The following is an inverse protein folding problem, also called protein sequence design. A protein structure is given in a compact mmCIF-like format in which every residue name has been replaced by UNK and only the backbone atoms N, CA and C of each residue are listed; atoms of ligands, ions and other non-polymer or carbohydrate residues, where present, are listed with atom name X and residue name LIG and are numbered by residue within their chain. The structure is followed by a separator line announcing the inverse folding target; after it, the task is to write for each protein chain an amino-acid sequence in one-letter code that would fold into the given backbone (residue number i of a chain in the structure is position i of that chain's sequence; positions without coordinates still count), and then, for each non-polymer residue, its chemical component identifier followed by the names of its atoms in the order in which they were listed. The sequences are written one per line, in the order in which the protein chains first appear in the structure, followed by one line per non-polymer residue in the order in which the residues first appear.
data_IF_951576671022
#
_entry.id   IF_951576671022
#
_cell.length_a   1.000
_cell.length_b   1.000
_cell.length_c   1.000
_cell.angle_alpha   90.00
_cell.angle_beta   90.00
_cell.angle_gamma   90.00
#
_symmetry.space_group_name_H-M   'P 1'
#
loop_
_entity.id
_entity.type
_entity.pdbx_description
1 polymer ?
#
# COMPACT_ATOMS: atom_id res chain seq x y z
N UNK A 1 76.62 -42.13 -79.84
CA UNK A 1 75.32 -41.82 -80.14
C UNK A 1 74.74 -41.76 -78.69
N UNK A 2 74.36 -40.62 -78.05
CA UNK A 2 73.76 -40.23 -76.90
C UNK A 2 72.38 -38.95 -77.03
N UNK A 3 71.32 -39.61 -76.46
CA UNK A 3 70.38 -38.99 -76.56
C UNK A 3 70.16 -38.36 -75.12
N UNK A 4 69.96 -37.20 -75.24
CA UNK A 4 69.33 -35.89 -74.00
C UNK A 4 68.40 -36.40 -74.13
N UNK A 5 68.17 -36.66 -72.78
CA UNK A 5 66.24 -36.62 -71.59
C UNK A 5 66.35 -35.04 -71.67
N UNK A 6 65.16 -34.71 -72.18
CA UNK A 6 64.66 -33.57 -71.47
C UNK A 6 63.86 -33.26 -70.59
N UNK A 7 64.60 -32.91 -69.51
CA UNK A 7 63.89 -32.76 -68.17
C UNK A 7 62.49 -31.45 -67.83
N UNK A 8 61.19 -31.96 -67.88
CA UNK A 8 60.21 -30.96 -68.01
C UNK A 8 60.41 -30.75 -66.86
N UNK A 9 60.24 -29.06 -66.62
CA UNK A 9 60.08 -28.51 -64.89
C UNK A 9 58.58 -28.60 -64.71
N UNK A 10 58.05 -28.89 -63.32
CA UNK A 10 56.78 -29.05 -63.08
C UNK A 10 56.35 -27.10 -63.23
N UNK A 11 55.12 -27.01 -63.28
CA UNK A 11 54.16 -25.89 -63.50
C UNK A 11 53.88 -26.06 -61.99
N UNK A 12 54.44 -24.42 -62.00
CA UNK A 12 53.78 -23.72 -60.47
C UNK A 12 52.32 -23.91 -60.27
N UNK A 13 51.46 -25.06 -59.77
CA UNK A 13 50.60 -24.83 -59.40
C UNK A 13 49.83 -23.10 -58.56
N UNK A 14 49.30 -22.09 -59.34
CA UNK A 14 48.85 -21.19 -58.52
C UNK A 14 48.01 -21.26 -57.75
N UNK A 15 48.21 -21.14 -56.06
CA UNK A 15 47.14 -21.35 -55.49
C UNK A 15 46.25 -20.35 -55.60
N UNK A 16 45.10 -20.72 -56.03
CA UNK A 16 43.00 -20.17 -56.24
C UNK A 16 43.45 -19.56 -54.78
N UNK A 17 43.30 -18.52 -54.17
CA UNK A 17 42.61 -17.87 -53.19
C UNK A 17 41.01 -18.42 -53.06
N UNK A 18 40.91 -19.32 -52.33
CA UNK A 18 39.71 -19.90 -52.26
C UNK A 18 38.83 -18.56 -51.99
N UNK A 19 37.68 -18.32 -52.98
CA UNK A 19 36.26 -17.29 -52.41
C UNK A 19 35.78 -17.87 -50.82
N UNK A 20 36.66 -16.88 -49.92
CA UNK A 20 35.31 -16.80 -48.83
C UNK A 20 34.25 -16.62 -49.09
N UNK A 21 33.38 -17.20 -49.32
CA UNK A 21 32.14 -16.61 -49.29
C UNK A 21 31.24 -16.24 -48.17
N UNK A 22 30.71 -15.10 -48.50
CA UNK A 22 30.05 -14.07 -47.96
C UNK A 22 29.32 -14.54 -46.68
N UNK A 23 28.86 -15.62 -46.66
CA UNK A 23 27.61 -16.79 -45.96
C UNK A 23 28.69 -17.20 -44.23
N UNK A 24 29.75 -17.39 -44.43
CA UNK A 24 30.13 -17.94 -43.46
C UNK A 24 30.53 -16.72 -42.24
N UNK A 25 30.88 -15.52 -42.74
CA UNK A 25 30.74 -14.72 -41.35
C UNK A 25 29.83 -14.46 -40.85
N UNK A 26 28.72 -13.93 -41.45
CA UNK A 26 27.10 -13.72 -41.38
C UNK A 26 26.53 -14.45 -40.07
N UNK A 27 27.04 -16.15 -40.88
CA UNK A 27 26.54 -17.81 -39.32
C UNK A 27 27.64 -17.22 -38.17
N UNK A 28 28.95 -16.64 -38.50
CA UNK A 28 29.29 -16.55 -37.32
C UNK A 28 28.85 -15.22 -36.71
N UNK A 29 28.68 -14.41 -37.41
CA UNK A 29 27.97 -13.40 -36.35
C UNK A 29 27.20 -13.02 -35.45
N UNK A 30 25.80 -14.10 -36.31
CA UNK A 30 24.80 -14.99 -36.03
C UNK A 30 24.86 -15.79 -34.63
N UNK A 31 25.15 -16.27 -35.05
CA UNK A 31 26.40 -17.45 -33.75
C UNK A 31 26.65 -16.69 -32.83
N UNK A 32 27.68 -15.75 -32.67
CA UNK A 32 27.65 -15.14 -31.58
C UNK A 32 27.15 -14.20 -30.85
N UNK A 33 25.99 -13.20 -31.45
CA UNK A 33 24.76 -13.08 -31.00
C UNK A 33 23.68 -13.64 -30.86
N UNK A 34 23.28 -14.92 -31.06
CA UNK A 34 22.81 -16.25 -30.84
C UNK A 34 23.41 -16.10 -28.97
N UNK A 35 24.85 -16.55 -28.83
CA UNK A 35 25.39 -16.84 -28.08
C UNK A 35 25.40 -15.68 -26.76
N UNK A 36 25.59 -14.73 -27.03
CA UNK A 36 25.43 -13.29 -26.22
C UNK A 36 23.61 -13.23 -25.69
N UNK A 37 22.53 -13.61 -26.78
CA UNK A 37 21.37 -13.19 -26.11
C UNK A 37 21.46 -14.67 -25.32
N UNK A 38 21.71 -15.87 -25.64
CA UNK A 38 21.43 -16.99 -24.32
C UNK A 38 22.30 -16.42 -22.93
N UNK A 39 23.25 -15.82 -23.03
CA UNK A 39 23.93 -15.50 -21.70
C UNK A 39 22.90 -14.73 -21.04
N UNK A 40 22.86 -13.51 -21.42
CA UNK A 40 22.13 -12.54 -21.01
C UNK A 40 20.73 -12.88 -20.60
N UNK A 41 19.88 -14.02 -21.34
CA UNK A 41 18.83 -14.35 -20.98
C UNK A 41 18.91 -15.64 -19.73
N UNK A 42 19.79 -15.93 -19.88
CA UNK A 42 19.86 -17.11 -18.59
C UNK A 42 20.71 -16.25 -17.28
N UNK A 43 20.99 -15.00 -17.63
CA UNK A 43 21.64 -13.98 -16.75
C UNK A 43 20.45 -13.40 -15.96
N UNK A 44 19.22 -13.01 -16.69
CA UNK A 44 18.53 -12.20 -16.34
C UNK A 44 17.49 -13.32 -15.63
N UNK A 45 17.44 -14.24 -16.17
CA UNK A 45 16.58 -15.36 -15.20
C UNK A 45 17.27 -15.75 -14.01
N UNK A 46 18.76 -16.22 -14.02
CA UNK A 46 19.30 -16.44 -12.70
C UNK A 46 18.83 -14.88 -11.67
N UNK A 47 19.35 -14.40 -11.75
CA UNK A 47 19.19 -12.81 -11.02
C UNK A 47 17.53 -12.58 -10.25
N UNK A 48 16.49 -13.05 -12.04
CA UNK A 48 14.91 -13.03 -11.13
C UNK A 48 14.86 -13.96 -10.19
N UNK A 49 15.24 -15.61 -10.50
CA UNK A 49 14.96 -16.28 -9.87
C UNK A 49 15.77 -16.31 -8.27
N UNK A 50 16.98 -15.71 -8.07
CA UNK A 50 17.43 -15.15 -6.70
C UNK A 50 16.70 -14.34 -5.85
N UNK A 51 16.78 -13.10 -6.56
CA UNK A 51 15.79 -12.32 -6.21
C UNK A 51 14.23 -12.52 -5.50
N UNK A 52 13.40 -13.06 -6.42
CA UNK A 52 12.30 -13.99 -6.18
C UNK A 52 12.43 -14.56 -5.17
N UNK A 53 13.41 -15.64 -4.84
CA UNK A 53 13.72 -16.42 -3.60
C UNK A 53 14.25 -16.10 -2.36
N UNK A 54 15.12 -14.81 -2.65
CA UNK A 54 15.52 -14.05 -1.15
C UNK A 54 14.10 -12.85 -0.64
N UNK A 55 13.38 -12.52 -1.81
CA UNK A 55 12.03 -12.35 -1.12
C UNK A 55 11.08 -12.90 -0.46
N UNK A 56 10.76 -14.55 -0.86
CA UNK A 56 10.04 -15.31 -0.30
C UNK A 56 10.38 -15.59 0.90
N UNK A 57 12.05 -15.75 1.12
CA UNK A 57 12.75 -15.85 2.23
C UNK A 57 12.66 -14.62 3.26
N UNK A 58 12.16 -13.78 3.26
CA UNK A 58 12.32 -12.39 3.98
C UNK A 58 10.89 -12.41 4.87
N UNK A 59 9.96 -12.86 3.76
CA UNK A 59 8.80 -12.43 3.61
C UNK A 59 8.08 -13.71 4.94
N UNK A 60 8.37 -15.11 4.68
CA UNK A 60 8.49 -16.09 5.67
C UNK A 60 8.80 -15.87 7.29
N UNK A 61 9.88 -15.07 7.40
CA UNK A 61 10.71 -14.78 8.79
C UNK A 61 9.65 -13.65 9.28
N UNK A 62 8.82 -13.05 9.00
CA UNK A 62 7.84 -12.08 9.38
C UNK A 62 6.68 -12.42 9.74
N UNK A 63 5.91 -13.69 8.83
CA UNK A 63 4.92 -14.12 9.21
C UNK A 63 3.81 -13.71 10.26
N UNK A 64 2.24 -13.53 10.46
CA UNK A 64 1.73 -13.35 11.54
C UNK A 64 0.75 -14.86 10.83
N UNK A 65 0.54 -15.82 11.78
CA UNK A 65 -0.58 -16.80 11.88
C UNK A 65 -2.12 -15.73 11.86
N UNK A 66 -2.78 -16.06 11.47
CA UNK A 66 -3.85 -15.50 11.35
C UNK A 66 -5.18 -16.55 11.52
N UNK A 67 -5.99 -16.46 12.47
CA UNK A 67 -6.73 -17.61 12.90
C UNK A 67 -8.13 -16.21 12.82
N UNK A 68 -8.89 -17.75 12.59
CA UNK A 68 -10.70 -16.73 12.49
C UNK A 68 -11.59 -16.48 14.22
N UNK A 69 -12.72 -15.87 13.80
CA UNK A 69 -13.29 -15.78 15.56
C UNK A 69 -13.87 -17.42 15.79
N UNK A 70 -13.84 -18.14 15.02
CA UNK A 70 -13.98 -19.58 15.34
C UNK A 70 -12.64 -20.01 15.56
N UNK A 71 -11.29 -20.27 15.77
CA UNK A 71 -10.14 -20.13 16.32
C UNK A 71 -9.40 -20.98 15.16
N UNK A 72 -9.96 -21.51 14.04
CA UNK A 72 -9.29 -22.52 12.85
C UNK A 72 -8.34 -21.18 11.95
N UNK A 73 -7.71 -21.58 11.51
CA UNK A 73 -6.42 -21.04 10.07
C UNK A 73 -7.96 -20.35 9.36
N UNK A 74 -7.07 -19.01 8.71
CA UNK A 74 -7.95 -18.55 8.29
C UNK A 74 -7.56 -19.40 6.42
N UNK A 75 -8.33 -19.50 6.04
CA UNK A 75 -8.03 -19.91 4.27
C UNK A 75 -7.80 -18.86 3.32
N UNK A 76 -6.92 -18.79 2.38
CA UNK A 76 -6.73 -17.87 1.36
C UNK A 76 -8.04 -18.06 0.47
N UNK A 77 -9.45 -17.36 0.63
CA UNK A 77 -10.30 -17.14 -0.18
C UNK A 77 -9.89 -16.77 -1.67
N UNK A 78 -10.69 -17.12 -2.66
CA UNK A 78 -10.77 -16.94 -4.24
C UNK A 78 -10.55 -15.56 -4.41
N UNK A 79 -9.68 -15.44 -5.34
CA UNK A 79 -9.08 -14.27 -5.82
C UNK A 79 -9.79 -13.50 -6.69
N UNK A 80 -10.93 -14.05 -7.15
CA UNK A 80 -12.56 -13.57 -7.63
C UNK A 80 -12.94 -12.57 -7.01
N UNK A 81 -13.09 -12.88 -5.92
CA UNK A 81 -14.10 -12.45 -4.54
C UNK A 81 -13.58 -11.32 -4.33
N UNK A 82 -13.89 -10.18 -3.13
CA UNK A 82 -13.53 -8.86 -2.67
C UNK A 82 -12.64 -9.48 -1.86
N UNK A 83 -11.59 -8.59 -1.72
CA UNK A 83 -11.10 -8.56 -0.92
C UNK A 83 -10.68 -7.66 0.38
N UNK A 84 -10.80 -8.07 1.50
CA UNK A 84 -10.80 -7.32 2.80
C UNK A 84 -9.28 -7.54 3.02
N UNK A 85 -8.59 -6.26 3.10
CA UNK A 85 -6.93 -6.34 4.20
C UNK A 85 -7.11 -5.24 5.51
N UNK A 86 -6.54 -5.47 6.62
CA UNK A 86 -6.49 -4.98 7.62
C UNK A 86 -5.03 -4.35 7.35
N UNK A 87 -4.82 -3.15 7.89
CA UNK A 87 -3.25 -2.67 7.73
C UNK A 87 -3.31 -1.56 9.03
N UNK A 88 -2.68 -2.52 10.14
CA UNK A 88 -2.87 -2.10 11.51
C UNK A 88 -1.11 -0.73 11.09
N UNK A 89 -0.92 -0.03 11.61
CA UNK A 89 0.21 0.88 12.04
C UNK A 89 0.94 0.97 13.55
N UNK A 90 1.41 0.20 14.05
CA UNK A 90 2.02 0.24 15.90
C UNK A 90 3.33 1.08 15.81
N UNK A 91 2.89 1.78 17.16
CA UNK A 91 4.21 2.68 17.62
C UNK A 91 5.27 1.23 18.25
N UNK A 92 4.79 0.22 18.32
CA UNK A 92 6.16 -0.50 18.84
C UNK A 92 7.38 0.10 18.80
N UNK A 93 8.25 -0.30 19.41
CA UNK A 93 9.71 -0.47 19.39
C UNK A 93 10.47 -1.21 19.59
N UNK A 94 9.96 -2.59 19.79
CA UNK A 94 11.07 -3.64 19.09
C UNK A 94 11.06 -3.55 17.59
N UNK A 95 12.67 -4.58 17.43
CA UNK A 95 13.16 -4.80 16.09
C UNK A 95 13.97 -3.62 15.73
N UNK A 96 14.69 -3.69 14.71
CA UNK A 96 15.87 -3.14 14.37
C UNK A 96 15.62 -2.18 13.63
N UNK A 97 16.14 -0.72 14.49
CA UNK A 97 16.29 0.93 13.68
C UNK A 97 14.89 1.07 14.53
N UNK A 98 14.08 0.57 15.43
CA UNK A 98 13.21 1.23 16.47
C UNK A 98 13.76 1.79 17.54
N UNK A 99 14.79 1.25 18.08
CA UNK A 99 15.62 1.73 19.34
C UNK A 99 16.01 2.96 19.27
N UNK A 100 15.61 4.13 18.29
CA UNK A 100 16.21 5.73 18.58
C UNK A 100 14.76 6.21 18.75
N UNK A 101 13.81 5.64 18.56
CA UNK A 101 12.40 6.67 19.29
C UNK A 101 12.41 5.75 20.69
N UNK A 102 13.13 5.50 21.83
CA UNK A 102 13.27 5.53 22.80
C UNK A 102 13.13 3.94 23.37
N UNK A 103 12.33 3.62 24.55
CA UNK A 103 12.97 2.69 25.01
C UNK A 103 11.59 2.31 25.76
N UNK A 104 10.78 2.71 25.45
CA UNK A 104 9.48 2.27 26.24
C UNK A 104 8.41 1.75 25.07
N UNK A 105 7.84 0.09 26.19
CA UNK A 105 7.51 -1.28 25.41
C UNK A 105 6.02 -0.86 25.18
N UNK A 106 5.49 0.75 25.10
CA UNK A 106 4.27 0.40 24.13
C UNK A 106 4.05 -0.02 23.10
N UNK A 107 2.97 -1.25 22.99
CA UNK A 107 3.04 -1.48 21.89
C UNK A 107 1.59 -1.88 21.55
N UNK A 108 1.07 -0.27 20.73
CA UNK A 108 -0.63 0.32 20.41
C UNK A 108 -0.58 -0.06 18.97
N UNK A 109 -1.97 0.04 18.25
CA UNK A 109 -2.07 -0.21 16.78
C UNK A 109 -3.00 1.48 16.95
N UNK A 110 -1.33 2.52 16.06
CA UNK A 110 -1.54 3.64 16.21
C UNK A 110 -2.73 4.21 14.68
N UNK A 111 -2.33 2.98 13.65
CA UNK A 111 -3.69 3.51 12.84
C UNK A 111 -3.81 1.95 12.36
N UNK A 112 -5.26 2.24 12.06
CA UNK A 112 -6.47 0.76 11.67
C UNK A 112 -7.17 0.99 10.88
N UNK A 113 -6.79 0.30 9.91
CA UNK A 113 -7.88 1.14 8.24
C UNK A 113 -8.00 -0.64 7.53
N UNK A 114 -9.24 -0.67 7.63
CA UNK A 114 -9.87 -1.70 6.81
C UNK A 114 -10.00 -1.31 5.14
N UNK A 115 -9.36 -2.09 4.53
CA UNK A 115 -9.32 -1.45 3.27
C UNK A 115 -10.00 -3.14 2.36
N UNK A 116 -11.03 -2.83 1.66
CA UNK A 116 -11.80 -3.47 1.13
C UNK A 116 -11.80 -2.78 -0.60
N UNK A 117 -11.51 -4.25 -1.40
CA UNK A 117 -11.02 -3.93 -3.05
C UNK A 117 -12.27 -4.34 -3.53
N UNK A 118 -13.39 -4.07 -4.16
CA UNK A 118 -14.75 -4.95 -4.25
C UNK A 118 -13.90 -6.01 -5.48
N UNK A 119 -15.43 -6.91 -5.75
CA UNK A 119 -14.86 -7.99 -6.44
C UNK A 119 -14.18 -7.99 -8.21
N UNK A 120 -15.15 -6.66 -8.34
CA UNK A 120 -14.65 -6.94 -10.06
C UNK A 120 -14.03 -5.58 -10.29
N UNK A 121 -13.14 -5.09 -9.33
CA UNK A 121 -11.52 -4.47 -8.91
C UNK A 121 -11.72 -3.23 -9.72
N UNK A 122 -13.55 -2.70 -9.97
CA UNK A 122 -13.38 -1.21 -9.99
C UNK A 122 -13.37 0.18 -8.78
N UNK A 123 -13.60 -0.60 -7.91
CA UNK A 123 -13.61 0.39 -6.61
C UNK A 123 -13.11 -0.44 -5.34
N UNK A 124 -11.99 1.15 -4.85
CA UNK A 124 -11.49 0.39 -3.16
C UNK A 124 -11.84 1.25 -2.25
N UNK A 125 -12.34 0.99 -1.22
CA UNK A 125 -11.98 1.55 0.44
C UNK A 125 -11.44 1.18 1.26
N UNK A 126 -10.93 2.63 1.94
CA UNK A 126 -10.06 2.16 3.30
C UNK A 126 -10.66 2.85 4.26
N UNK A 127 -11.59 2.24 5.14
CA UNK A 127 -12.08 3.17 6.60
C UNK A 127 -10.83 2.81 7.96
N UNK A 128 -10.69 4.04 7.91
CA UNK A 128 -9.65 4.31 9.14
C UNK A 128 -11.01 4.29 10.30
N UNK A 129 -10.23 3.29 11.72
CA UNK A 129 -10.71 3.06 12.97
C UNK A 129 -10.04 4.49 13.49
N UNK A 130 -10.61 5.04 14.66
CA UNK A 130 -10.15 6.00 15.64
C UNK A 130 -9.32 5.26 17.00
N UNK A 131 -7.94 4.93 16.81
CA UNK A 131 -7.26 4.39 18.00
C UNK A 131 -7.62 4.62 19.37
N UNK A 132 -8.81 5.66 19.75
CA UNK A 132 -9.40 5.95 21.06
C UNK A 132 -10.42 4.83 20.66
N UNK A 133 -11.32 4.42 20.05
CA UNK A 133 -12.36 3.77 19.71
C UNK A 133 -12.71 2.93 20.92
N UNK A 134 -13.77 3.34 21.57
CA UNK A 134 -14.21 1.71 22.65
C UNK A 134 -15.00 0.87 22.05
N UNK A 135 -14.78 -0.86 22.07
CA UNK A 135 -15.65 -1.30 21.48
C UNK A 135 -15.26 -2.94 22.26
N UNK A 136 -16.09 -3.93 22.48
CA UNK A 136 -16.09 -5.19 22.73
C UNK A 136 -14.86 -5.82 22.00
N UNK A 137 -13.83 -6.49 22.57
CA UNK A 137 -13.19 -7.45 21.99
C UNK A 137 -13.66 -9.06 22.18
N UNK A 138 -13.46 -9.57 20.98
CA UNK A 138 -13.61 -11.13 21.54
C UNK A 138 -12.17 -11.46 21.97
N UNK A 139 -12.41 -13.04 22.64
CA UNK A 139 -11.39 -14.22 22.96
C UNK A 139 -10.42 -13.64 22.02
N UNK A 140 -9.07 -13.36 22.26
CA UNK A 140 -8.10 -13.26 21.47
C UNK A 140 -7.12 -14.81 22.03
N UNK A 141 -6.39 -15.31 20.78
CA UNK A 141 -5.56 -16.24 20.70
C UNK A 141 -4.37 -15.61 21.34
N UNK A 142 -3.26 -16.41 22.39
CA UNK A 142 -2.29 -16.46 22.60
C UNK A 142 -0.95 -16.33 21.61
N UNK A 143 -0.30 -14.94 21.44
CA UNK A 143 0.93 -14.96 20.45
C UNK A 143 2.22 -15.88 20.61
N UNK A 144 2.02 -16.60 22.05
CA UNK A 144 3.42 -16.67 23.06
C UNK A 144 3.13 -17.85 23.40
N UNK A 145 2.22 -18.62 22.80
CA UNK A 145 1.76 -20.45 23.17
C UNK A 145 0.97 -21.07 24.39
N UNK A 146 0.77 -19.65 25.80
CA UNK A 146 0.15 -19.59 26.19
C UNK A 146 -1.26 -19.45 26.27
N UNK A 147 -2.36 -19.54 27.56
CA UNK A 147 -3.27 -19.45 27.39
C UNK A 147 -3.82 -17.54 27.16
N UNK A 148 -5.15 -18.01 25.85
CA UNK A 148 -5.58 -16.77 25.28
C UNK A 148 -6.38 -15.60 26.21
N UNK A 149 -6.42 -14.59 25.52
CA UNK A 149 -6.64 -13.56 26.31
C UNK A 149 -8.17 -13.73 26.25
N UNK A 150 -9.30 -13.59 27.67
CA UNK A 150 -10.59 -13.13 27.78
C UNK A 150 -11.06 -12.42 26.97
N UNK A 151 -12.63 -12.43 26.16
CA UNK A 151 -13.50 -11.22 25.58
C UNK A 151 -13.74 -10.62 26.96
N UNK A 152 -13.75 -9.14 26.10
CA UNK A 152 -13.79 -7.73 26.81
C UNK A 152 -15.00 -7.03 26.73
N UNK A 153 -15.98 -6.99 27.34
CA UNK A 153 -17.35 -6.59 26.94
C UNK A 153 -17.21 -4.50 26.52
N UNK A 154 -15.79 -3.67 26.75
CA UNK A 154 -15.77 -2.91 26.16
C UNK A 154 -14.43 -2.61 26.52
N UNK A 155 -13.24 -1.94 25.32
CA UNK A 155 -11.79 -1.95 25.40
C UNK A 155 -11.76 -1.10 24.60
N UNK A 156 -10.76 -0.24 24.67
CA UNK A 156 -9.92 0.52 23.85
C UNK A 156 -9.17 -0.38 22.34
N UNK A 157 -9.69 -0.02 21.45
CA UNK A 157 -9.27 -0.95 20.02
C UNK A 157 -7.50 -0.95 19.37
N UNK A 158 -6.87 -0.04 20.13
CA UNK A 158 -5.83 0.18 19.66
C UNK A 158 -4.95 -0.42 21.15
N UNK A 159 -5.37 -0.76 21.86
CA UNK A 159 -4.61 -2.01 23.42
C UNK A 159 -4.72 -3.11 22.41
N UNK A 160 -5.30 -3.84 21.51
CA UNK A 160 -5.54 -5.30 21.28
C UNK A 160 -4.09 -5.57 20.56
N UNK A 161 -3.69 -5.13 20.46
CA UNK A 161 -2.03 -5.44 19.51
C UNK A 161 -1.58 -6.26 20.96
N UNK A 162 -1.22 -5.20 21.82
CA UNK A 162 -1.10 -5.65 23.18
C UNK A 162 -1.11 -6.92 23.85
N UNK A 163 -2.70 -7.10 23.65
CA UNK A 163 -3.38 -8.24 24.32
C UNK A 163 -3.09 -9.52 23.80
N UNK A 164 -2.78 -9.59 22.47
CA UNK A 164 -3.16 -10.44 21.27
C UNK A 164 -2.36 -10.35 20.23
N UNK A 165 -1.56 -9.32 20.23
CA UNK A 165 -1.09 -9.44 18.91
C UNK A 165 -1.76 -8.64 18.01
N UNK A 166 -1.40 -8.28 16.34
CA UNK A 166 -2.24 -7.96 15.18
C UNK A 166 -3.24 -8.95 14.77
N UNK A 167 -3.54 -10.26 15.21
CA UNK A 167 -4.33 -10.86 15.07
C UNK A 167 -5.83 -10.61 16.13
N UNK A 168 -5.10 -10.24 17.30
CA UNK A 168 -6.44 -9.67 18.02
C UNK A 168 -7.38 -8.52 17.85
N UNK A 169 -5.81 -7.56 17.21
CA UNK A 169 -7.05 -6.77 16.21
C UNK A 169 -7.65 -7.06 15.30
N UNK A 170 -7.14 -7.15 14.63
CA UNK A 170 -8.33 -8.06 13.51
C UNK A 170 -9.19 -8.74 13.65
N UNK A 171 -9.48 -9.39 14.91
CA UNK A 171 -10.74 -10.41 15.14
C UNK A 171 -11.39 -9.24 15.73
N UNK A 172 -11.09 -8.26 16.25
CA UNK A 172 -12.34 -7.34 16.96
C UNK A 172 -12.46 -6.30 15.68
N UNK A 173 -11.68 -6.24 14.94
CA UNK A 173 -12.55 -5.44 13.78
C UNK A 173 -13.43 -6.66 12.97
N UNK A 174 -13.33 -7.68 12.58
CA UNK A 174 -14.32 -8.46 12.34
C UNK A 174 -15.51 -8.78 12.75
N UNK A 175 -15.07 -8.94 14.64
CA UNK A 175 -16.25 -8.57 15.40
C UNK A 175 -17.30 -7.15 15.21
N UNK A 176 -16.80 -6.30 15.25
CA UNK A 176 -17.45 -5.05 15.31
C UNK A 176 -17.95 -5.13 13.95
N UNK A 177 -17.35 -5.41 12.27
CA UNK A 177 -18.16 -5.15 10.85
C UNK A 177 -18.85 -6.09 10.78
N UNK A 178 -18.90 -7.26 11.16
CA UNK A 178 -19.50 -8.50 10.71
C UNK A 178 -18.43 -9.28 9.16
N UNK A 179 -17.69 -8.34 8.95
CA UNK A 179 -16.85 -8.71 7.51
C UNK A 179 -15.84 -9.89 8.02
N UNK A 180 -15.36 -10.59 7.25
CA UNK A 180 -14.38 -11.72 6.92
C UNK A 180 -12.83 -11.34 6.42
N UNK A 181 -12.21 -11.08 7.09
CA UNK A 181 -10.73 -10.14 6.48
C UNK A 181 -9.49 -10.94 6.64
N UNK A 182 -9.64 -11.91 5.79
CA UNK A 182 -8.46 -13.05 5.23
C UNK A 182 -7.07 -12.15 5.68
N UNK A 183 -6.77 -11.11 5.43
CA UNK A 183 -4.86 -10.14 5.10
C UNK A 183 -5.23 -9.75 6.05
N UNK A 184 -3.79 -9.67 6.78
CA UNK A 184 -3.24 -7.93 7.45
C UNK A 184 -2.30 -7.79 7.28
N UNK A 185 -1.86 -7.19 7.33
CA UNK A 185 -0.53 -6.13 7.06
C UNK A 185 -0.23 -5.49 8.27
N UNK A 186 0.78 -5.42 9.29
CA UNK A 186 1.37 -4.68 9.80
C UNK A 186 2.75 -3.97 10.09
N UNK A 187 3.19 -2.92 10.07
CA UNK A 187 3.73 -1.63 9.96
C UNK A 187 4.76 -0.79 10.99
N UNK A 188 5.55 -0.83 11.31
CA UNK A 188 6.09 -0.63 12.12
C UNK A 188 6.51 1.04 12.13
N UNK A 189 7.18 2.08 12.79
CA UNK A 189 8.06 3.12 12.54
C UNK A 189 8.95 3.31 11.55
N UNK A 190 9.91 2.03 11.57
CA UNK A 190 11.00 1.98 10.62
C UNK A 190 10.70 1.27 9.34
N UNK A 191 9.82 0.57 9.44
CA UNK A 191 9.06 0.68 8.33
C UNK A 191 8.08 1.86 7.35
N UNK A 192 7.90 2.32 8.17
CA UNK A 192 7.01 3.71 7.59
C UNK A 192 8.56 4.74 6.99
N UNK A 193 9.52 4.83 7.62
CA UNK A 193 10.61 4.92 7.23
C UNK A 193 11.49 4.72 5.94
N UNK A 194 11.41 3.22 5.83
CA UNK A 194 12.03 2.44 4.81
C UNK A 194 11.08 1.92 3.57
N UNK A 195 10.02 2.36 4.01
CA UNK A 195 8.71 2.34 2.83
C UNK A 195 8.93 4.03 2.07
N UNK A 196 8.96 4.52 2.62
CA UNK A 196 8.86 5.90 2.25
C UNK A 196 9.97 6.70 1.39
N UNK A 197 11.34 6.11 1.92
CA UNK A 197 12.22 6.04 1.38
C UNK A 197 12.48 5.24 -0.09
N UNK A 198 12.01 4.41 -0.01
CA UNK A 198 11.72 3.10 -1.37
C UNK A 198 10.74 3.60 -2.33
N UNK A 199 10.20 4.19 -2.06
CA UNK A 199 8.94 5.01 -3.28
C UNK A 199 9.54 6.33 -3.18
N UNK A 200 10.48 7.18 -3.05
CA UNK A 200 11.39 8.41 -3.20
C UNK A 200 10.69 9.40 -2.78
N UNK A 201 10.02 8.79 -1.54
CA UNK A 201 8.87 10.15 -0.84
C UNK A 201 7.58 10.40 -1.49
N UNK A 202 6.80 11.02 -0.51
CA UNK A 202 5.19 11.11 -1.18
C UNK A 202 5.29 12.77 -1.08
N UNK A 203 4.63 12.92 -1.99
CA UNK A 203 4.24 14.16 -2.12
C UNK A 203 2.83 15.08 -1.78
N UNK A 204 2.87 16.01 -0.54
CA UNK A 204 2.15 16.31 0.08
C UNK A 204 1.85 18.13 0.46
N UNK A 205 0.36 18.50 0.65
CA UNK A 205 0.00 19.49 0.31
C UNK A 205 -0.29 20.19 2.10
N UNK A 206 0.31 21.26 2.24
CA UNK A 206 -0.13 21.83 4.14
C UNK A 206 -0.50 23.30 3.16
N UNK A 207 -1.93 23.26 3.81
CA UNK A 207 -2.70 24.52 3.76
C UNK A 207 -1.81 25.74 4.82
N UNK A 208 -1.73 25.30 5.85
CA UNK A 208 -1.31 26.69 6.87
C UNK A 208 -0.23 25.53 7.55
N UNK A 209 0.91 26.55 8.01
CA UNK A 209 2.50 25.98 8.52
C UNK A 209 1.33 25.12 9.88
N UNK A 210 2.82 23.58 9.79
CA UNK A 210 2.15 22.99 11.06
C UNK A 210 3.44 23.12 11.81
N UNK A 211 3.02 22.75 13.13
CA UNK A 211 4.19 23.15 14.49
C UNK A 211 3.51 22.47 15.28
N UNK A 212 4.44 20.97 15.67
CA UNK A 212 4.23 20.05 15.93
C UNK A 212 5.74 19.68 17.40
N UNK A 213 5.67 20.08 18.45
CA UNK A 213 7.21 20.09 19.25
C UNK A 213 6.85 18.58 19.41
N UNK A 214 5.53 17.65 19.81
CA UNK A 214 5.92 16.33 20.05
C UNK A 214 6.33 15.68 19.40
N UNK A 215 5.83 15.80 18.14
CA UNK A 215 6.77 14.74 16.59
C UNK A 215 7.76 15.41 15.77
N UNK A 216 8.42 16.56 16.51
CA UNK A 216 8.93 17.37 16.56
C UNK A 216 8.81 17.66 14.37
N UNK A 217 7.64 17.77 14.45
CA UNK A 217 7.30 18.01 13.03
C UNK A 217 6.93 19.70 12.30
N UNK A 218 7.90 20.57 11.87
CA UNK A 218 7.85 21.79 11.32
C UNK A 218 7.89 21.82 10.24
N UNK A 219 6.65 21.91 9.79
CA UNK A 219 6.27 22.42 8.11
C UNK A 219 5.25 23.65 7.60
N UNK A 220 6.36 24.31 6.47
CA UNK A 220 5.51 25.52 5.85
C UNK A 220 4.52 24.93 5.23
N UNK A 221 3.49 25.80 4.97
CA UNK A 221 2.47 26.26 3.94
C UNK A 221 3.20 25.92 2.80
N UNK A 222 2.26 25.09 1.56
CA UNK A 222 3.21 24.61 0.10
C UNK A 222 3.20 23.14 -0.06
N UNK A 223 4.12 22.86 -0.88
CA UNK A 223 4.14 21.13 -1.23
C UNK A 223 5.28 20.68 -0.57
N UNK A 224 5.29 19.46 -0.22
CA UNK A 224 6.25 19.06 0.68
C UNK A 224 6.43 17.40 0.12
N UNK A 225 7.60 17.28 -0.32
CA UNK A 225 8.44 15.77 -0.63
C UNK A 225 8.67 15.08 0.39
N UNK A 226 7.75 14.40 1.83
CA UNK A 226 8.01 13.60 2.77
C UNK A 226 8.93 12.35 2.66
N UNK A 227 9.65 12.18 2.79
CA UNK A 227 10.50 10.92 2.89
C UNK A 227 11.03 10.23 4.13
N UNK A 228 11.58 9.39 4.74
CA UNK A 228 12.12 8.85 5.56
C UNK A 228 11.34 9.68 7.04
N UNK A 229 12.15 10.19 8.08
CA UNK A 229 11.66 10.28 9.49
C UNK A 229 10.51 11.50 9.22
N UNK A 230 11.49 12.25 7.88
CA UNK A 230 9.64 13.27 7.88
C UNK A 230 8.39 12.74 7.59
N UNK A 231 8.62 12.04 6.89
CA UNK A 231 7.33 10.89 6.68
C UNK A 231 6.20 10.71 7.59
N UNK A 232 7.61 9.84 8.63
CA UNK A 232 6.53 8.93 9.94
C UNK A 232 6.67 10.19 10.76
N UNK A 233 7.03 11.81 10.95
CA UNK A 233 6.59 12.67 11.88
C UNK A 233 5.63 13.47 11.14
N UNK A 234 5.15 13.46 10.13
CA UNK A 234 4.06 13.51 9.62
C UNK A 234 2.47 13.38 9.92
N UNK A 235 2.93 11.73 9.64
CA UNK A 235 2.12 10.99 10.14
C UNK A 235 1.44 10.67 11.28
N UNK A 236 2.33 10.87 12.33
CA UNK A 236 2.14 10.88 13.61
C UNK A 236 1.78 12.16 14.51
N UNK A 237 1.82 13.41 13.33
CA UNK A 237 1.36 14.54 13.94
C UNK A 237 0.14 15.13 14.60
N UNK A 238 -0.15 15.26 15.60
CA UNK A 238 -1.60 15.47 16.03
C UNK A 238 -1.77 16.83 16.40
N UNK A 239 -1.23 17.36 17.63
CA UNK A 239 -0.87 18.92 18.04
C UNK A 239 -0.80 20.04 17.15
N UNK A 240 -0.46 19.29 15.93
CA UNK A 240 -0.13 20.51 14.82
C UNK A 240 -1.46 20.63 13.90
N UNK A 241 -2.24 19.69 13.88
CA UNK A 241 -3.42 19.86 12.86
C UNK A 241 -5.01 19.84 13.44
N UNK A 242 -5.81 20.46 12.49
CA UNK A 242 -6.82 20.64 12.30
C UNK A 242 -7.11 21.48 14.65
N UNK A 243 -7.98 20.64 15.05
CA UNK A 243 -8.40 20.81 16.85
C UNK A 243 -7.69 20.47 16.98
N UNK A 244 -6.52 19.24 16.76
CA UNK A 244 -5.44 18.21 17.63
C UNK A 244 -5.96 16.81 18.08
N UNK A 245 -7.65 16.83 17.52
CA UNK A 245 -7.85 15.54 18.01
C UNK A 245 -7.35 14.32 17.25
N UNK A 246 -7.75 12.85 17.71
CA UNK A 246 -7.48 11.76 16.83
C UNK A 246 -7.93 11.81 15.46
N UNK A 247 -9.28 12.44 15.39
CA UNK A 247 -10.25 12.93 14.06
C UNK A 247 -9.28 13.23 13.39
N UNK A 248 -8.35 14.49 14.08
CA UNK A 248 -8.18 15.08 12.82
C UNK A 248 -6.48 14.71 12.41
N UNK A 249 -6.43 13.81 13.04
CA UNK A 249 -4.94 12.87 13.20
C UNK A 249 -5.17 11.83 11.92
N UNK A 250 -6.22 11.13 11.80
CA UNK A 250 -7.41 10.39 10.53
C UNK A 250 -7.01 11.12 9.35
N UNK A 251 -7.64 12.88 9.31
CA UNK A 251 -7.97 12.93 7.92
C UNK A 251 -6.29 14.07 7.75
N UNK A 252 -5.37 13.79 8.30
CA UNK A 252 -3.95 13.86 8.21
C UNK A 252 -3.18 13.34 7.28
N UNK A 253 -3.52 11.25 8.41
CA UNK A 253 -2.75 10.81 7.23
C UNK A 253 -3.55 10.16 6.25
N UNK A 254 -4.76 10.70 5.71
CA UNK A 254 -5.81 10.38 4.91
C UNK A 254 -5.08 11.46 3.81
N UNK A 255 -4.34 12.76 3.96
CA UNK A 255 -4.06 13.28 2.60
C UNK A 255 -2.16 12.63 2.80
N UNK A 256 -2.02 12.22 3.21
CA UNK A 256 -0.39 11.19 2.98
C UNK A 256 -1.09 10.16 2.17
N UNK A 257 -1.76 9.15 2.47
CA UNK A 257 -2.03 7.92 2.00
C UNK A 257 -2.96 8.10 0.34
N UNK A 258 -3.70 8.92 0.24
CA UNK A 258 -3.97 9.46 -0.98
C UNK A 258 -2.92 10.11 -1.82
N UNK A 259 -2.08 11.02 -1.13
CA UNK A 259 -0.92 11.29 -1.79
C UNK A 259 0.23 9.84 -2.19
N UNK A 260 0.48 9.11 -1.51
CA UNK A 260 1.24 7.67 -1.49
C UNK A 260 -0.04 6.83 -2.72
N UNK A 261 -0.96 6.92 -2.76
CA UNK A 261 -1.39 6.13 -3.94
C UNK A 261 -1.21 6.56 -5.54
N UNK A 262 -1.23 7.96 -5.53
CA UNK A 262 -1.05 8.97 -6.63
C UNK A 262 -0.02 8.85 -6.84
N UNK A 263 1.49 8.42 -5.88
CA UNK A 263 2.70 8.40 -6.27
C UNK A 263 2.91 6.90 -6.63
N UNK A 264 2.61 5.74 -6.26
CA UNK A 264 2.21 4.51 -6.69
C UNK A 264 1.50 4.19 -7.70
N UNK A 265 0.43 4.88 -8.44
CA UNK A 265 -0.39 4.89 -9.73
C UNK A 265 0.43 6.08 -11.01
N UNK A 266 1.63 6.29 -10.30
CA UNK A 266 2.42 6.89 -11.27
C UNK A 266 3.17 6.28 -12.08
N UNK A 267 3.46 6.83 -13.82
CA UNK A 267 4.10 6.43 -14.36
C UNK A 267 5.65 6.12 -14.07
N UNK A 268 6.20 7.02 -12.86
CA UNK A 268 7.29 6.87 -12.79
C UNK A 268 7.88 5.70 -11.96
N UNK A 269 6.61 5.32 -10.59
CA UNK A 269 6.71 3.92 -10.42
C UNK A 269 6.26 2.38 -11.24
N UNK A 270 5.35 2.93 -11.79
CA UNK A 270 4.33 1.67 -12.78
C UNK A 270 5.43 0.74 -13.70
N UNK A 271 6.46 1.97 -14.52
CA UNK A 271 7.12 1.35 -15.25
C UNK A 271 8.40 1.03 -14.90
N UNK A 272 8.63 1.35 -13.63
CA UNK A 272 10.34 1.01 -13.01
C UNK A 272 10.51 0.03 -12.38
N UNK A 273 10.94 -0.97 -13.17
CA UNK A 273 10.75 -2.31 -12.29
C UNK A 273 12.06 -2.40 -11.17
N UNK A 274 13.03 -1.89 -11.09
CA UNK A 274 13.87 -1.25 -9.97
C UNK A 274 13.17 -0.93 -9.08
N UNK A 275 12.47 0.48 -9.12
CA UNK A 275 11.64 0.66 -7.90
C UNK A 275 10.49 -0.04 -7.15
N UNK A 276 9.98 -0.88 -8.32
CA UNK A 276 9.07 -1.57 -7.74
C UNK A 276 9.55 -2.72 -7.04
N UNK A 277 10.59 -3.30 -7.73
CA UNK A 277 11.27 -4.39 -6.63
C UNK A 277 11.60 -3.95 -5.20
N UNK A 278 12.51 -2.45 -5.29
CA UNK A 278 13.36 -1.82 -4.10
C UNK A 278 12.08 -1.95 -3.08
N UNK A 279 10.91 -1.71 -3.50
CA UNK A 279 9.62 -1.07 -2.56
C UNK A 279 8.85 -2.65 -2.23
N UNK A 280 8.77 -3.45 -3.22
CA UNK A 280 8.83 -4.76 -2.53
C UNK A 280 9.42 -5.39 -1.55
N UNK A 281 11.09 -5.04 -1.75
CA UNK A 281 12.16 -5.81 -0.04
C UNK A 281 11.73 -4.70 0.55
N UNK A 282 11.49 -3.36 0.51
CA UNK A 282 11.23 -2.83 1.40
C UNK A 282 10.17 -3.21 2.46
N UNK A 283 8.99 -3.77 1.80
CA UNK A 283 7.98 -3.74 2.41
C UNK A 283 8.08 -5.17 2.99
N UNK A 284 8.76 -6.52 2.33
CA UNK A 284 9.55 -7.65 2.56
C UNK A 284 9.78 -7.37 4.33
N UNK A 285 10.64 -6.55 4.54
CA UNK A 285 11.92 -6.59 5.68
C UNK A 285 10.80 -5.68 6.61
N UNK A 286 9.98 -5.01 6.20
CA UNK A 286 9.76 -3.93 7.14
C UNK A 286 8.59 -4.53 8.16
N UNK A 287 7.41 -4.80 6.76
CA UNK A 287 6.77 -5.26 7.54
C UNK A 287 6.45 -6.55 7.69
N UNK A 288 4.94 -7.14 8.90
CA UNK A 288 4.45 -7.87 9.39
C UNK A 288 3.45 -8.40 8.25
N UNK A 289 3.57 -9.56 7.40
CA UNK A 289 2.13 -9.72 6.98
C UNK A 289 1.65 -11.18 7.32
N UNK A 290 0.33 -11.36 7.51
CA UNK A 290 -0.37 -12.21 7.20
C UNK A 290 0.38 -13.55 6.35
N UNK A 291 -0.04 -14.66 7.03
CA UNK A 291 0.73 -15.76 6.18
C UNK A 291 -0.49 -16.04 4.48
N UNK A 292 -1.35 -15.82 4.57
CA UNK A 292 -2.53 -15.69 3.72
C UNK A 292 -1.92 -14.44 2.71
N UNK A 293 -1.50 -13.41 3.16
CA UNK A 293 -0.90 -12.57 2.51
C UNK A 293 0.19 -12.28 2.03
N UNK A 294 1.08 -13.16 2.37
CA UNK A 294 2.40 -13.32 2.29
C UNK A 294 2.40 -14.26 1.04
N UNK A 295 1.47 -15.27 0.93
CA UNK A 295 1.22 -15.61 -0.54
C UNK A 295 1.78 -14.76 -1.93
N UNK A 296 2.58 -15.69 -2.74
CA UNK A 296 3.24 -14.18 -3.80
C UNK A 296 1.96 -14.40 -4.91
N UNK A 297 1.07 -15.18 -4.97
CA UNK A 297 -0.69 -15.07 -6.24
C UNK A 297 -1.41 -13.88 -5.49
N UNK A 298 -1.67 -14.09 -3.89
CA UNK A 298 -2.46 -12.44 -3.35
C UNK A 298 -1.60 -11.68 -3.33
N UNK A 299 -0.73 -11.00 -3.10
CA UNK A 299 0.26 -10.20 -3.50
C UNK A 299 0.12 -9.94 -5.03
N UNK A 300 0.50 -10.17 -6.02
CA UNK A 300 0.54 -9.77 -7.34
C UNK A 300 -1.41 -9.08 -7.48
N UNK A 301 -2.25 -10.08 -6.97
CA UNK A 301 -3.92 -9.99 -7.26
C UNK A 301 -4.13 -8.58 -6.84
N UNK A 302 -3.49 -8.36 -5.38
CA UNK A 302 -3.87 -6.87 -4.52
C UNK A 302 -2.87 -5.61 -5.41
N UNK A 303 -1.71 -6.28 -5.69
CA UNK A 303 -1.38 -5.13 -6.59
C UNK A 303 -1.71 -4.90 -7.99
N UNK A 304 -2.16 -5.95 -8.67
CA UNK A 304 -3.24 -5.46 -10.26
C UNK A 304 -4.52 -5.06 -9.72
N UNK A 305 -5.19 -5.31 -9.14
CA UNK A 305 -6.58 -4.97 -8.95
C UNK A 305 -6.22 -3.38 -8.34
N UNK A 306 -4.91 -3.29 -7.18
CA UNK A 306 -5.40 -1.76 -6.92
C UNK A 306 -4.47 -0.72 -8.72
N UNK A 307 -4.17 -1.09 -9.28
CA UNK A 307 -3.73 -0.85 -10.61
C UNK A 307 -4.56 -0.73 -11.36
N UNK A 308 -5.44 -1.54 -11.79
CA UNK A 308 -6.54 -1.49 -12.12
C UNK A 308 -8.03 0.08 -11.64
N UNK A 309 -7.50 0.04 -10.82
CA UNK A 309 -8.69 0.93 -10.36
C UNK A 309 -8.89 2.91 -10.25
N UNK A 310 -9.73 3.26 -11.02
CA UNK A 310 -9.45 4.77 -11.28
C UNK A 310 -9.59 5.25 -10.04
N UNK A 311 -8.70 6.59 -9.68
CA UNK A 311 -8.37 7.32 -8.19
C UNK A 311 -9.48 7.56 -8.03
N UNK A 312 -10.43 8.44 -8.60
CA UNK A 312 -11.72 8.75 -7.89
C UNK A 312 -12.72 7.87 -7.63
N UNK A 313 -12.27 6.23 -7.77
CA UNK A 313 -12.88 5.46 -7.10
C UNK A 313 -12.13 4.35 -5.95
N UNK A 314 -11.05 5.33 -4.93
CA UNK A 314 -10.41 4.91 -4.18
C UNK A 314 -10.63 6.09 -3.67
N UNK A 315 -11.45 5.43 -1.81
CA UNK A 315 -11.78 6.55 -1.30
C UNK A 315 -11.12 6.09 0.05
N UNK A 316 -11.35 7.20 0.78
CA UNK A 316 -10.80 6.98 2.14
C UNK A 316 -11.75 7.36 3.17
N UNK A 317 -12.49 6.56 4.36
CA UNK A 317 -13.43 7.23 5.03
C UNK A 317 -12.57 7.46 6.47
N UNK A 318 -13.20 7.91 7.29
CA UNK A 318 -13.06 7.94 8.78
C UNK A 318 -14.29 7.18 9.53
N UNK A 319 -14.32 6.30 10.10
CA UNK A 319 -15.48 5.89 10.70
C UNK A 319 -16.15 6.61 11.74
N UNK A 320 -17.79 6.89 11.83
CA UNK A 320 -18.30 7.71 12.30
C UNK A 320 -18.16 7.19 13.47
N UNK A 321 -18.15 8.07 14.48
CA UNK A 321 -17.69 8.22 16.15
C UNK A 321 -18.33 9.01 16.58
N UNK A 322 -18.90 8.84 17.51
CA UNK A 322 -19.46 9.62 18.80
C UNK A 322 -18.36 9.66 20.41
N UNK A 323 -18.28 11.05 20.55
CA UNK A 323 -17.25 11.37 21.58
C UNK A 323 -18.10 10.37 22.87
N UNK A 324 -17.63 10.21 23.84
CA UNK A 324 -17.74 9.47 25.15
C UNK A 324 -17.86 10.24 26.28
N UNK A 325 -18.27 10.64 27.13
CA UNK A 325 -18.56 10.65 28.33
C UNK A 325 -17.99 10.35 29.84
N UNK A 326 -17.79 11.06 30.62
CA UNK A 326 -17.61 10.28 32.11
C UNK A 326 -16.60 9.98 32.04
N UNK A 327 -16.17 8.50 32.95
CA UNK A 327 -15.15 8.28 32.85
C UNK A 327 -14.17 7.87 31.77
N UNK A 328 -15.07 7.83 30.89
CA UNK A 328 -14.26 7.57 29.26
C UNK A 328 -14.86 8.92 28.35
N UNK A 329 -14.48 9.86 28.66
CA UNK A 329 -13.84 11.55 28.19
C UNK A 329 -12.74 11.14 27.85
N UNK A 330 -12.20 12.26 26.42
CA UNK A 330 -11.86 11.77 25.52
C UNK A 330 -11.17 10.24 24.81
N UNK A 331 -12.62 9.47 24.72
CA UNK A 331 -12.61 8.01 23.95
C UNK A 331 -13.74 8.21 23.17
N UNK A 332 -13.85 7.95 21.93
CA UNK A 332 -14.83 7.81 21.24
C UNK A 332 -15.44 6.64 20.99
N UNK A 333 -16.49 6.29 21.01
CA UNK A 333 -17.30 5.04 20.46
C UNK A 333 -18.55 4.93 18.68
N UNK A 334 -18.66 3.82 18.59
CA UNK A 334 -19.01 3.96 16.81
C UNK A 334 -19.92 4.24 17.10
N UNK A 335 -20.65 5.41 15.78
CA UNK A 335 -21.80 5.57 15.41
C UNK A 335 -22.45 4.64 14.81
N UNK A 336 -23.17 3.49 15.99
CA UNK A 336 -23.19 2.48 15.31
C UNK A 336 -24.72 2.08 13.92
N UNK A 337 -25.10 3.59 14.02
CA UNK A 337 -26.37 3.53 13.08
C UNK A 337 -25.56 3.50 11.43
N UNK A 338 -24.79 4.81 11.51
CA UNK A 338 -23.88 5.49 10.32
C UNK A 338 -22.95 4.23 10.40
N UNK A 339 -22.47 3.56 10.77
CA UNK A 339 -20.96 2.24 10.94
C UNK A 339 -22.30 1.31 10.14
N UNK A 340 -22.84 0.92 10.65
CA UNK A 340 -23.53 0.16 10.22
C UNK A 340 -23.92 0.61 8.75
N UNK A 341 -24.17 1.01 8.23
CA UNK A 341 -24.49 1.75 7.01
C UNK A 341 -23.41 1.49 5.58
N UNK A 342 -22.19 1.62 6.62
CA UNK A 342 -21.17 1.05 5.60
C UNK A 342 -20.65 0.17 5.72
N UNK A 343 -20.88 -0.84 6.97
CA UNK A 343 -20.54 -2.20 7.22
C UNK A 343 -21.15 -3.41 6.22
N UNK A 344 -22.79 -2.74 5.79
CA UNK A 344 -23.31 -3.17 4.85
C UNK A 344 -23.19 -3.44 3.63
N UNK A 345 -22.64 -1.85 3.31
CA UNK A 345 -22.57 -1.77 1.85
C UNK A 345 -21.23 -2.47 1.63
N UNK A 346 -20.26 -2.95 2.61
CA UNK A 346 -19.19 -3.37 1.88
C UNK A 346 -19.02 -5.02 2.31
N UNK A 347 -20.13 -5.31 2.91
CA UNK A 347 -20.70 -6.78 3.04
C UNK A 347 -21.35 -7.46 1.65
N UNK A 348 -21.81 -6.36 1.00
CA UNK A 348 -23.18 -6.32 -0.43
C UNK A 348 -21.95 -5.69 -1.36
N UNK A 349 -20.50 -5.97 -1.14
CA UNK A 349 -19.51 -5.43 -1.92
C UNK A 349 -20.48 -4.12 -3.12
N UNK A 350 -20.79 -3.04 -2.62
CA UNK A 350 -21.23 -1.98 -2.77
C UNK A 350 -20.56 -1.44 -3.20
N UNK A 351 -20.26 -0.35 -4.46
CA UNK A 351 -19.46 0.71 -4.78
C UNK A 351 -19.59 2.28 -3.66
N UNK A 352 -18.41 2.14 -2.63
CA UNK A 352 -17.92 3.22 -1.68
C UNK A 352 -17.48 4.73 -2.19
N UNK A 353 -18.28 5.76 -3.00
CA UNK A 353 -17.78 6.71 -4.12
C UNK A 353 -18.72 7.84 -3.13
N UNK A 354 -17.40 8.75 -3.06
CA UNK A 354 -17.53 10.31 -2.67
C UNK A 354 -18.10 10.96 -3.72
N UNK A 355 -19.33 11.76 -3.78
CA UNK A 355 -19.67 12.68 -5.20
C UNK A 355 -18.93 13.74 -5.24
N UNK A 356 -18.78 14.95 -4.81
CA UNK A 356 -17.95 15.56 -4.71
C UNK A 356 -17.71 15.40 -2.83
N UNK A 357 -16.24 15.56 -2.91
CA UNK A 357 -15.44 15.54 -1.52
C UNK A 357 -15.85 17.45 -0.53
N UNK A 358 -16.06 17.20 -0.19
CA UNK A 358 -17.47 18.13 0.45
C UNK A 358 -16.65 18.47 1.91
N UNK A 359 -16.29 17.43 2.94
CA UNK A 359 -15.94 17.03 4.04
C UNK A 359 -14.80 15.89 3.93
N UNK A 360 -13.54 16.55 4.10
CA UNK A 360 -11.93 15.76 4.14
C UNK A 360 -11.50 15.40 5.94
N UNK A 361 -12.58 15.66 6.51
CA UNK A 361 -12.21 15.90 8.04
C UNK A 361 -11.37 16.72 8.57
N UNK A 362 -11.29 16.85 10.09
CA UNK A 362 -11.29 18.83 10.87
C UNK A 362 -9.92 18.99 10.58
N UNK A 363 -8.60 17.70 10.23
CA UNK A 363 -6.87 17.83 9.68
C UNK A 363 -6.71 18.24 8.74
N UNK A 364 -7.80 18.52 7.84
CA UNK A 364 -7.52 18.37 6.02
C UNK A 364 -8.48 19.73 5.50
N UNK A 365 -7.90 20.19 4.86
CA UNK A 365 -8.80 20.68 3.46
C UNK A 365 -8.75 20.73 2.20
N UNK A 366 -9.78 20.50 1.45
CA UNK A 366 -9.38 20.53 -0.17
C UNK A 366 -8.63 21.50 -0.63
N UNK A 367 -7.81 21.13 -1.74
CA UNK A 367 -6.87 21.97 -2.28
C UNK A 367 -7.10 23.06 -2.92
N UNK A 368 -7.10 24.50 -3.09
CA UNK A 368 -7.65 24.97 -4.02
C UNK A 368 -6.94 24.67 -5.63
N UNK A 369 -8.46 24.69 -6.43
CA UNK A 369 -8.46 24.32 -7.63
C UNK A 369 -7.49 25.39 -8.72
N UNK A 370 -6.23 25.55 -9.06
CA UNK A 370 -5.88 26.33 -9.99
C UNK A 370 -6.93 26.85 -10.78
N UNK A 371 -6.93 27.87 -11.13
CA UNK A 371 -8.58 28.44 -12.40
C UNK A 371 -7.76 29.03 -13.17
N UNK A 372 -8.32 27.49 -13.69
CA UNK A 372 -7.45 27.68 -15.52
C UNK A 372 -8.59 28.46 -16.11
N UNK A 373 -7.98 29.88 -16.32
CA UNK A 373 -8.84 30.86 -17.46
C UNK A 373 -9.24 30.18 -18.62
N UNK A 374 -9.93 29.32 -18.50
CA UNK A 374 -10.94 28.83 -19.52
C UNK A 374 -12.05 29.60 -20.37
N UNK A 375 -11.02 30.01 -21.74
CA UNK A 375 -11.83 30.48 -23.09
C UNK A 375 -13.00 29.98 -23.22
N UNK A 376 -14.27 30.43 -23.41
CA UNK A 376 -15.30 28.91 -23.67
C UNK A 376 -15.59 28.89 -24.83
N UNK A 377 -15.09 27.87 -24.70
CA UNK A 377 -15.42 26.34 -26.69
C UNK A 377 -17.05 26.17 -26.23
N UNK A 378 -17.55 26.15 -27.33
CA UNK A 378 -19.29 26.21 -27.50
C UNK A 378 -19.40 24.93 -27.33
N UNK A 379 -20.16 24.92 -26.68
CA UNK A 379 -21.02 22.96 -26.17
C UNK A 379 -21.75 22.32 -27.29
N UNK A 380 -21.26 21.13 -27.87
CA UNK A 380 -22.07 20.43 -28.40
C UNK A 380 -22.06 19.74 -27.45
N UNK A 381 -23.41 18.98 -27.57
CA UNK A 381 -23.63 17.77 -26.48
C UNK A 381 -23.77 16.81 -26.91
N UNK A 382 -23.55 15.39 -26.64
CA UNK A 382 -23.68 14.10 -27.02
C UNK A 382 -24.35 13.93 -26.12
N UNK A 383 -25.89 13.25 -26.72
CA UNK A 383 -26.72 12.45 -26.03
C UNK A 383 -25.74 11.41 -25.55
N UNK A 384 -25.54 11.09 -23.80
CA UNK A 384 -25.09 10.24 -23.19
C UNK A 384 -25.61 9.09 -22.57
N UNK A 385 -25.85 7.91 -23.27
CA UNK A 385 -26.19 6.67 -22.75
C UNK A 385 -26.35 6.85 -21.16
N UNK A 386 -27.35 6.08 -20.78
CA UNK A 386 -27.32 5.93 -19.10
C UNK A 386 -26.38 5.17 -18.46
N UNK A 387 -25.33 6.00 -17.98
CA UNK A 387 -24.67 4.94 -17.28
C UNK A 387 -25.30 4.51 -15.62
N UNK A 388 -25.18 3.54 -15.27
CA UNK A 388 -25.76 3.29 -14.19
C UNK A 388 -25.06 4.46 -13.21
N UNK A 389 -26.04 5.07 -12.60
CA UNK A 389 -25.39 5.94 -11.54
C UNK A 389 -25.54 5.62 -9.83
N UNK A 390 -24.12 5.36 -9.51
CA UNK A 390 -23.94 4.89 -8.20
C UNK A 390 -24.01 6.11 -7.50
N UNK A 391 -25.17 5.42 -6.51
CA UNK A 391 -25.56 5.96 -5.42
C UNK A 391 -24.34 6.74 -4.72
N UNK A 392 -23.95 7.83 -4.66
CA UNK A 392 -22.69 8.20 -3.55
C UNK A 392 -23.52 7.99 -1.95
N UNK A 393 -22.00 8.34 -0.87
CA UNK A 393 -22.17 7.90 -0.24
C UNK A 393 -22.77 9.28 0.90
N UNK A 394 -23.46 9.08 2.05
CA UNK A 394 -24.27 10.44 2.37
C UNK A 394 -23.37 11.45 2.72
N UNK A 395 -24.01 12.77 2.82
CA UNK A 395 -23.51 14.11 3.30
C UNK A 395 -22.48 13.52 4.62
N UNK A 396 -22.92 12.84 5.55
CA UNK A 396 -22.09 12.63 6.57
C UNK A 396 -21.21 12.17 6.33
N UNK A 397 -20.85 11.12 5.38
CA UNK A 397 -19.52 10.28 5.07
C UNK A 397 -18.14 11.31 5.43
N UNK A 398 -17.32 11.37 6.46
CA UNK A 398 -16.24 12.45 6.38
C UNK A 398 -14.69 11.04 5.32
N UNK A 399 -14.34 12.50 5.09
CA UNK A 399 -13.19 11.32 3.76
C UNK A 399 -12.94 12.09 2.69
N UNK A 400 -12.44 11.40 1.80
CA UNK A 400 -11.33 11.43 0.61
C UNK A 400 -11.49 10.97 -0.17
N UNK A 401 -11.11 11.02 -2.09
CA UNK A 401 -10.72 10.24 -2.95
C UNK A 401 -9.52 10.31 -2.83
N UNK A 402 -8.13 8.99 -3.74
CA UNK A 402 -7.49 9.42 -4.43
C UNK A 402 -7.53 11.02 -5.52
N UNK A 403 -8.05 11.02 -6.17
CA UNK A 403 -8.11 12.13 -7.36
C UNK A 403 -8.03 13.31 -6.78
N UNK A 404 -8.54 13.44 -5.53
CA UNK A 404 -9.28 15.00 -5.48
C UNK A 404 -7.94 14.95 -4.14
N UNK A 405 -7.01 16.37 -4.79
CA UNK A 405 -5.89 17.04 -3.61
C UNK A 405 -6.66 17.73 -3.04
N UNK A 406 -5.49 16.92 -1.34
CA UNK A 406 -6.41 18.19 0.32
C UNK A 406 -5.09 18.34 0.70
N UNK A 407 -5.18 19.16 1.26
CA UNK A 407 -3.87 19.65 2.10
C UNK A 407 -4.35 19.39 3.54
N UNK A 408 -2.70 19.41 4.41
CA UNK A 408 -3.05 18.73 5.66
C UNK A 408 -3.11 20.84 6.32
N UNK A 409 -4.43 20.73 7.35
CA UNK A 409 -4.59 21.58 7.99
C UNK A 409 -3.99 21.97 9.07
N UNK A 410 -2.72 22.97 9.14
CA UNK A 410 -2.26 23.01 10.28
C UNK A 410 -3.28 24.14 11.66
N UNK A 411 -2.56 24.18 13.03
CA UNK A 411 -3.63 24.69 14.06
C UNK A 411 -3.02 26.33 13.60
#
# INVERSE_FOLDING_TARGET
MTEQSKKKRPERAIARHGDVGGNGRLRTILGIFGKGLVVVLVSTLTVFGISAYQLTTELSRHQIHVVGLDGKAVEIPPLNGPLNLLLVGSDTREGTGNGVFGTETSNLADVIILIHISADRKNAVGISFPRDLMVPWPACPSTTGGPGYLPQSLGQINATIANGGPGCTLLTVEQLTGLKIPYLAMIDFNGVIELSNAVGGVEVCVAQDINDPYTNTYLKAGMHNLQGLQALQFLRTRHGVGDGSDLSRISNQQVYLTSLVRKLKSKDILNNPVALYSMAKAAARNMKLSDTLSDPGVMVGVADALKAIPMKKITFLQLPALSMTGQYANRVQPDYEKAQILFDMMAADQPMVLGEVKNPGEGSVIAPTPTKTSTPKPSTSPSASPTPTVTPLPDWAQGTNAATTTCSKGQ
#
